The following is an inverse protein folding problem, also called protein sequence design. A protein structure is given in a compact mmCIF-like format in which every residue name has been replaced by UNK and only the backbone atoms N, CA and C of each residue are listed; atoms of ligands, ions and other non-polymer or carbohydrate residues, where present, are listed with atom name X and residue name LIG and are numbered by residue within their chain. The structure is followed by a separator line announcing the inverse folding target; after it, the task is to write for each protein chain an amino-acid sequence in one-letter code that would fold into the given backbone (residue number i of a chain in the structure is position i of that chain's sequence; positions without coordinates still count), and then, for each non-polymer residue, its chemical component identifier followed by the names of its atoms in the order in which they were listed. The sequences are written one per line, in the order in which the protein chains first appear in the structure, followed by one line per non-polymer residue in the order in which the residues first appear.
data_IF_510914673206
#
_entry.id   IF_510914673206
#
_cell.length_a   1.000
_cell.length_b   1.000
_cell.length_c   1.000
_cell.angle_alpha   90.00
_cell.angle_beta   90.00
_cell.angle_gamma   90.00
#
_symmetry.space_group_name_H-M   'P 1'
#
loop_
_entity.id
_entity.type
_entity.pdbx_description
1 polymer ?
#
# COMPACT_ATOMS: atom_id res chain seq x y z
N UNK A 1 -15.65 33.58 -46.11
CA UNK A 1 -16.78 32.63 -44.88
C UNK A 1 -16.33 31.48 -44.89
N UNK A 2 -15.35 31.57 -43.70
CA UNK A 2 -15.50 29.99 -43.20
C UNK A 2 -15.98 29.66 -41.88
N UNK A 3 -16.79 28.53 -41.99
CA UNK A 3 -17.69 28.36 -40.96
C UNK A 3 -16.80 27.44 -40.28
N UNK A 4 -16.48 27.74 -38.91
CA UNK A 4 -15.41 26.24 -38.07
C UNK A 4 -16.70 25.37 -37.47
N UNK A 5 -16.41 24.52 -37.36
CA UNK A 5 -17.26 23.08 -36.64
C UNK A 5 -16.22 23.54 -35.62
N UNK A 6 -16.89 23.81 -34.18
CA UNK A 6 -16.72 23.21 -33.38
C UNK A 6 -17.17 21.36 -32.69
N UNK A 7 -16.52 20.79 -32.79
CA UNK A 7 -16.65 19.40 -32.58
C UNK A 7 -16.61 19.36 -30.54
N UNK A 8 -17.48 19.48 -30.61
CA UNK A 8 -17.80 19.37 -28.56
C UNK A 8 -17.59 17.69 -28.37
N UNK A 9 -16.34 17.63 -27.87
CA UNK A 9 -16.03 16.19 -27.13
C UNK A 9 -16.68 15.92 -26.31
N UNK A 10 -18.04 15.29 -26.30
CA UNK A 10 -18.48 14.23 -25.11
C UNK A 10 -17.87 13.58 -24.54
N UNK A 11 -17.86 13.71 -22.99
CA UNK A 11 -16.68 13.36 -22.24
C UNK A 11 -18.27 11.75 -22.11
N UNK A 12 -17.86 10.62 -22.36
CA UNK A 12 -18.84 9.82 -21.89
C UNK A 12 -18.26 8.88 -20.68
N UNK A 13 -19.39 9.45 -19.75
CA UNK A 13 -19.25 8.24 -18.53
C UNK A 13 -19.31 7.37 -19.00
N UNK A 14 -18.08 6.39 -18.69
CA UNK A 14 -18.74 4.86 -18.71
C UNK A 14 -19.22 4.19 -17.82
N UNK A 15 -20.65 3.97 -18.24
CA UNK A 15 -21.69 3.23 -17.09
C UNK A 15 -20.71 1.89 -16.92
N UNK A 16 -20.91 1.65 -15.79
CA UNK A 16 -20.25 0.13 -15.13
C UNK A 16 -21.10 -0.78 -15.86
N UNK A 17 -20.65 -1.50 -17.11
CA UNK A 17 -21.24 -2.41 -17.85
C UNK A 17 -21.80 -3.52 -17.14
N UNK A 18 -23.39 -3.61 -16.56
CA UNK A 18 -23.99 -4.61 -15.78
C UNK A 18 -23.13 -6.00 -16.37
N UNK A 19 -23.36 -6.69 -14.93
CA UNK A 19 -22.45 -7.92 -14.68
C UNK A 19 -23.47 -8.85 -15.37
N UNK A 20 -23.46 -9.90 -16.44
CA UNK A 20 -24.77 -10.80 -16.80
C UNK A 20 -25.02 -11.50 -15.98
N UNK A 21 -26.15 -11.91 -15.56
CA UNK A 21 -26.36 -12.58 -14.14
C UNK A 21 -25.89 -12.78 -12.97
N UNK A 22 -25.47 -11.33 -12.78
CA UNK A 22 -25.30 -10.97 -11.50
C UNK A 22 -25.72 -9.44 -11.27
N UNK A 23 -27.19 -9.02 -10.87
CA UNK A 23 -27.50 -7.85 -10.42
C UNK A 23 -27.06 -6.97 -9.47
N UNK A 24 -26.36 -7.89 -8.63
CA UNK A 24 -25.94 -7.61 -7.45
C UNK A 24 -24.15 -7.43 -7.25
N UNK A 25 -23.53 -7.58 -9.13
CA UNK A 25 -22.28 -7.46 -8.48
C UNK A 25 -21.89 -5.93 -8.96
N UNK A 26 -20.66 -5.88 -7.70
CA UNK A 26 -20.19 -4.06 -7.91
C UNK A 26 -19.46 -3.59 -9.09
N UNK A 27 -18.90 -4.83 -9.88
CA UNK A 27 -18.16 -4.33 -11.62
C UNK A 27 -16.89 -3.84 -11.00
N UNK A 28 -16.36 -3.45 -12.29
CA UNK A 28 -14.86 -2.81 -12.35
C UNK A 28 -15.45 -1.48 -12.88
N UNK A 29 -15.23 -0.19 -11.90
CA UNK A 29 -15.83 0.98 -12.92
C UNK A 29 -15.13 1.67 -13.98
N UNK A 30 -13.72 1.67 -13.80
CA UNK A 30 -12.62 2.06 -14.63
C UNK A 30 -11.49 1.37 -14.76
N UNK A 31 -10.46 1.42 -15.53
CA UNK A 31 -9.70 1.01 -15.91
C UNK A 31 -8.26 2.06 -15.68
N UNK A 32 -7.32 1.99 -15.06
CA UNK A 32 -6.16 3.46 -14.95
C UNK A 32 -5.12 2.69 -16.02
N UNK A 33 -4.43 3.23 -16.64
CA UNK A 33 -3.58 2.94 -17.53
C UNK A 33 -2.12 3.58 -16.80
N UNK A 34 -0.80 2.75 -16.30
CA UNK A 34 -0.20 3.52 -15.74
C UNK A 34 1.14 3.43 -15.95
N UNK A 35 2.24 4.32 -16.18
CA UNK A 35 3.21 4.02 -16.60
C UNK A 35 4.54 4.04 -15.84
N UNK A 36 4.94 2.62 -15.60
CA UNK A 36 6.02 2.35 -14.47
C UNK A 36 7.03 3.21 -14.33
N UNK A 37 7.56 4.05 -15.27
CA UNK A 37 9.07 4.44 -15.45
C UNK A 37 8.26 6.08 -14.82
N UNK A 38 7.11 6.62 -15.27
CA UNK A 38 6.97 7.85 -14.95
C UNK A 38 7.14 7.69 -13.05
N UNK A 39 6.22 6.63 -12.35
CA UNK A 39 5.97 6.76 -11.36
C UNK A 39 6.45 5.25 -10.90
N UNK A 40 7.78 4.97 -10.56
CA UNK A 40 8.98 4.01 -10.31
C UNK A 40 8.13 3.05 -8.62
N UNK A 41 7.15 4.34 -7.67
CA UNK A 41 7.24 3.41 -6.59
C UNK A 41 5.60 4.08 -5.84
N UNK A 42 5.06 3.30 -5.68
CA UNK A 42 3.73 3.33 -5.18
C UNK A 42 3.43 2.98 -4.11
N UNK A 43 2.37 3.40 -2.71
CA UNK A 43 2.03 3.03 -2.13
C UNK A 43 1.99 3.43 -0.53
N UNK A 44 0.96 3.86 0.10
CA UNK A 44 1.37 4.37 1.44
C UNK A 44 1.93 4.17 2.44
N UNK A 45 1.78 2.94 2.68
CA UNK A 45 2.96 2.15 3.57
C UNK A 45 3.69 2.23 4.08
N UNK A 46 4.64 2.82 2.76
CA UNK A 46 6.03 3.11 2.34
C UNK A 46 6.52 4.05 2.11
N UNK A 47 5.36 4.35 0.82
CA UNK A 47 5.91 6.06 -0.24
C UNK A 47 4.97 7.01 0.02
N UNK A 48 5.54 8.46 -0.25
CA UNK A 48 4.92 9.25 -0.07
C UNK A 48 3.62 8.96 -1.50
N UNK A 49 3.66 8.70 -2.11
CA UNK A 49 2.40 8.23 -3.52
C UNK A 49 1.84 6.79 -3.82
N UNK A 50 0.96 7.24 -3.81
CA UNK A 50 -0.22 5.90 -4.38
C UNK A 50 -0.73 6.40 -5.62
N UNK A 51 -1.64 5.01 -6.25
CA UNK A 51 -2.23 5.30 -7.33
C UNK A 51 -2.82 6.52 -7.57
N UNK A 52 -3.79 7.26 -8.70
CA UNK A 52 -4.15 8.67 -9.20
C UNK A 52 -6.00 7.94 -8.95
N UNK A 53 -6.24 7.72 -7.74
CA UNK A 53 -7.38 7.01 -7.45
C UNK A 53 -8.80 8.27 -6.77
N UNK A 54 -10.08 8.06 -7.41
CA UNK A 54 -10.55 9.13 -6.66
C UNK A 54 -10.92 9.24 -5.68
N UNK A 55 -11.92 9.91 -5.05
CA UNK A 55 -12.66 9.37 -3.57
C UNK A 55 -13.55 8.10 -3.71
N UNK A 56 -13.68 7.36 -2.95
CA UNK A 56 -14.56 6.04 -2.88
C UNK A 56 -13.86 5.04 -4.15
N UNK A 57 -12.53 5.17 -4.39
CA UNK A 57 -12.48 3.77 -5.21
C UNK A 57 -10.92 3.18 -4.83
N UNK A 58 -11.28 1.90 -5.05
CA UNK A 58 -10.41 1.04 -4.17
C UNK A 58 -9.52 0.01 -5.42
N UNK A 59 -8.19 -0.48 -5.40
CA UNK A 59 -7.71 -1.37 -6.41
C UNK A 59 -7.49 -2.37 -5.50
N UNK A 60 -8.52 -3.94 -5.88
CA UNK A 60 -7.61 -5.06 -5.32
C UNK A 60 -6.36 -5.77 -5.64
N UNK A 61 -5.82 -6.02 -4.67
CA UNK A 61 -3.99 -6.65 -4.98
C UNK A 61 -4.43 -7.88 -4.32
N UNK A 62 -3.69 -9.28 -5.07
CA UNK A 62 -3.69 -10.61 -4.47
C UNK A 62 -2.16 -11.19 -4.28
N UNK A 63 -1.43 -11.32 -3.41
CA UNK A 63 -0.24 -11.89 -3.41
C UNK A 63 0.17 -13.19 -3.07
N UNK A 64 1.21 -14.58 -3.55
CA UNK A 64 1.40 -15.32 -2.91
C UNK A 64 1.25 -16.20 -4.17
N UNK A 65 0.00 -16.05 -4.62
CA UNK A 65 -0.58 -17.76 -5.82
C UNK A 65 0.80 -17.27 -7.00
N UNK A 66 0.11 -18.47 -7.49
CA UNK A 66 -1.38 -19.23 -7.68
C UNK A 66 -1.79 -20.26 -7.29
N UNK A 67 -2.54 -20.63 -5.73
CA UNK A 67 -2.46 -21.79 -4.96
C UNK A 67 -3.59 -22.00 -5.72
N UNK A 68 -3.69 -23.52 -6.46
CA UNK A 68 -5.14 -23.92 -6.98
C UNK A 68 -6.29 -23.94 -6.48
N UNK A 69 -5.95 -24.49 -4.76
CA UNK A 69 -7.29 -24.74 -4.04
C UNK A 69 -7.75 -23.26 -3.82
N UNK A 70 -7.18 -22.23 -3.67
CA UNK A 70 -7.45 -20.94 -2.77
C UNK A 70 -7.97 -19.77 -4.28
N UNK A 71 -6.81 -19.47 -4.72
CA UNK A 71 -6.62 -19.32 -6.27
C UNK A 71 -7.59 -18.82 -7.19
N UNK A 72 -8.48 -20.09 -7.32
CA UNK A 72 -9.29 -20.54 -8.22
C UNK A 72 -10.70 -20.18 -7.65
N UNK A 73 -10.79 -19.92 -6.22
CA UNK A 73 -12.04 -19.41 -5.73
C UNK A 73 -12.33 -17.65 -5.24
N UNK A 74 -11.11 -17.65 -5.25
CA UNK A 74 -10.68 -15.93 -5.77
C UNK A 74 -11.33 -15.44 -7.23
N UNK A 75 -10.71 -16.26 -7.94
CA UNK A 75 -10.97 -15.82 -9.35
C UNK A 75 -12.50 -16.22 -9.79
N UNK A 76 -13.20 -17.00 -9.24
CA UNK A 76 -14.76 -16.94 -9.09
C UNK A 76 -15.62 -16.51 -8.83
N UNK A 77 -14.84 -16.04 -7.25
CA UNK A 77 -15.75 -14.82 -7.05
C UNK A 77 -15.41 -13.29 -7.60
N UNK A 78 -14.62 -13.36 -7.67
CA UNK A 78 -13.91 -11.72 -8.59
C UNK A 78 -14.80 -12.00 -10.28
N UNK A 79 -15.01 -13.25 -10.56
CA UNK A 79 -15.93 -13.38 -12.11
C UNK A 79 -17.13 -13.03 -11.55
N UNK A 80 -17.83 -13.47 -10.51
CA UNK A 80 -19.24 -13.44 -9.95
C UNK A 80 -19.77 -11.70 -9.98
N UNK A 81 -18.86 -11.37 -9.34
CA UNK A 81 -18.55 -9.86 -9.75
C UNK A 81 -18.66 -9.02 -10.43
N UNK A 82 -17.97 -9.40 -11.73
CA UNK A 82 -17.11 -8.61 -12.66
C UNK A 82 -16.17 -7.83 -12.45
N UNK A 83 -15.63 -8.07 -11.30
CA UNK A 83 -14.31 -7.32 -10.49
C UNK A 83 -13.15 -7.36 -11.23
N UNK A 84 -12.00 -7.04 -11.12
CA UNK A 84 -10.68 -7.26 -11.77
C UNK A 84 -9.72 -6.55 -10.83
N UNK A 85 -8.75 -7.44 -10.42
CA UNK A 85 -7.40 -7.12 -9.78
C UNK A 85 -6.26 -7.44 -10.18
N UNK A 86 -5.17 -6.82 -9.68
CA UNK A 86 -3.67 -6.98 -9.65
C UNK A 86 -2.97 -8.09 -8.74
N UNK A 87 -2.86 -9.26 -9.42
CA UNK A 87 -2.35 -10.33 -8.67
C UNK A 87 -0.83 -10.53 -9.05
N UNK A 88 0.09 -10.47 -8.00
CA UNK A 88 2.09 -10.61 -7.99
C UNK A 88 1.89 -11.84 -7.78
N UNK A 89 2.00 -12.54 -8.41
CA UNK A 89 2.55 -14.18 -8.06
C UNK A 89 4.10 -14.54 -7.99
N UNK A 90 4.03 -15.18 -7.00
CA UNK A 90 5.75 -16.23 -7.03
C UNK A 90 5.75 -16.62 -8.28
N UNK A 91 6.57 -16.78 -8.28
CA UNK A 91 7.49 -17.39 -9.37
C UNK A 91 7.70 -19.21 -9.31
N UNK A 92 7.98 -19.30 -7.93
CA UNK A 92 8.25 -21.37 -7.98
C UNK A 92 6.57 -21.68 -7.97
N UNK A 93 5.11 -20.54 -7.39
CA UNK A 93 3.95 -20.93 -7.67
C UNK A 93 3.45 -20.87 -8.91
N UNK A 94 3.87 -19.95 -9.59
CA UNK A 94 3.95 -20.24 -11.29
C UNK A 94 4.62 -21.09 -12.34
N UNK A 95 5.70 -21.78 -11.43
CA UNK A 95 5.88 -22.19 -12.38
C UNK A 95 5.61 -23.78 -11.98
N UNK A 96 5.16 -24.47 -10.58
CA UNK A 96 4.69 -25.40 -9.89
C UNK A 96 2.82 -25.45 -10.79
N UNK A 97 2.20 -24.39 -11.10
CA UNK A 97 0.83 -24.16 -11.72
C UNK A 97 0.70 -23.27 -12.69
N UNK A 98 1.51 -23.44 -13.66
CA UNK A 98 0.75 -22.51 -14.69
C UNK A 98 -0.21 -22.27 -15.52
N UNK A 99 -1.13 -23.62 -15.37
CA UNK A 99 -2.62 -22.77 -15.39
C UNK A 99 -3.25 -22.34 -14.93
N UNK A 100 -2.77 -21.94 -13.17
CA UNK A 100 -3.03 -20.36 -12.15
C UNK A 100 -2.70 -19.67 -13.35
N UNK A 101 -1.80 -19.16 -13.84
CA UNK A 101 -1.04 -18.07 -14.43
C UNK A 101 -1.95 -17.79 -15.74
N UNK A 102 -2.08 -18.82 -16.63
CA UNK A 102 -3.18 -18.59 -17.19
C UNK A 102 -4.41 -18.33 -16.83
N UNK A 103 -4.88 -18.70 -16.36
CA UNK A 103 -6.37 -18.26 -15.37
C UNK A 103 -6.51 -16.83 -15.03
N UNK A 104 -5.61 -17.05 -14.17
CA UNK A 104 -5.44 -15.16 -13.72
C UNK A 104 -5.45 -14.25 -14.63
N UNK A 105 -4.68 -14.19 -15.83
CA UNK A 105 -4.75 -13.86 -17.63
C UNK A 105 -5.90 -13.77 -18.35
N UNK A 106 -6.94 -15.14 -18.78
CA UNK A 106 -7.67 -15.27 -19.24
C UNK A 106 -8.84 -14.66 -18.36
N UNK A 107 -9.09 -14.03 -17.70
CA UNK A 107 -9.80 -14.16 -16.19
C UNK A 107 -9.87 -12.47 -16.46
N UNK A 108 -8.77 -11.87 -17.48
CA UNK A 108 -8.33 -9.99 -17.66
C UNK A 108 -8.52 -9.58 -16.17
N UNK A 109 -7.46 -10.39 -15.72
CA UNK A 109 -6.88 -9.84 -14.35
C UNK A 109 -5.17 -9.19 -14.37
N UNK A 110 -4.66 -8.71 -13.61
CA UNK A 110 -3.00 -8.01 -14.18
C UNK A 110 -2.21 -9.06 -13.47
N UNK A 111 -1.56 -9.67 -14.30
CA UNK A 111 -0.40 -10.53 -14.00
C UNK A 111 0.94 -9.71 -13.28
N UNK A 112 1.31 -9.81 -12.77
CA UNK A 112 2.32 -8.99 -11.78
C UNK A 112 2.87 -10.12 -11.25
N UNK A 113 4.60 -9.69 -10.49
CA UNK A 113 5.60 -10.55 -9.94
C UNK A 113 5.86 -10.07 -8.27
N UNK A 114 5.80 -11.08 -7.66
CA UNK A 114 6.65 -11.40 -6.32
C UNK A 114 7.46 -12.31 -6.04
N UNK A 115 8.65 -12.32 -6.37
CA UNK A 115 9.92 -12.60 -6.52
C UNK A 115 9.98 -14.32 -6.97
N UNK A 116 11.08 -14.77 -6.82
CA UNK A 116 10.96 -15.99 -7.13
C UNK A 116 10.65 -16.79 -6.09
N UNK A 117 10.96 -16.58 -5.01
CA UNK A 117 10.83 -17.66 -3.92
C UNK A 117 10.41 -17.04 -2.65
N UNK A 118 9.56 -15.68 -3.03
CA UNK A 118 9.36 -15.19 -1.39
C UNK A 118 9.87 -15.03 -0.53
N UNK A 119 11.40 -14.60 -0.74
CA UNK A 119 12.05 -14.89 0.39
C UNK A 119 11.53 -13.86 1.28
N UNK A 120 11.71 -14.02 2.82
CA UNK A 120 11.30 -13.31 4.10
C UNK A 120 12.11 -12.10 4.75
N UNK A 121 12.87 -11.55 4.00
CA UNK A 121 13.56 -10.90 4.11
C UNK A 121 14.50 -10.76 3.03
N UNK A 122 14.15 -9.74 1.56
CA UNK A 122 14.80 -9.20 0.79
C UNK A 122 15.96 -7.77 0.61
N UNK A 123 15.60 -7.37 1.88
CA UNK A 123 15.89 -6.16 2.48
C UNK A 123 17.42 -6.24 3.39
N UNK A 124 18.25 -7.50 3.32
CA UNK A 124 18.90 -8.01 4.10
C UNK A 124 19.97 -9.07 3.51
N UNK A 125 18.78 -9.21 2.26
CA UNK A 125 20.06 -10.56 1.26
C UNK A 125 20.95 -9.56 0.77
N UNK A 126 22.22 -10.21 -0.01
CA UNK A 126 23.37 -9.83 -0.94
C UNK A 126 22.11 -8.98 -2.17
N UNK A 127 22.71 -7.82 -2.58
CA UNK A 127 21.77 -7.49 -3.57
C UNK A 127 21.75 -7.78 -5.06
N UNK A 128 22.47 -8.96 -4.99
CA UNK A 128 22.77 -10.01 -6.37
C UNK A 128 21.96 -11.27 -6.08
N UNK A 129 21.80 -11.46 -5.31
CA UNK A 129 20.82 -12.59 -4.76
C UNK A 129 18.70 -12.13 -4.77
N UNK A 130 18.87 -10.89 -4.30
CA UNK A 130 17.57 -9.54 -4.27
C UNK A 130 17.02 -9.76 -6.04
N UNK A 131 18.47 -9.11 -6.55
CA UNK A 131 18.09 -9.38 -7.99
C UNK A 131 18.12 -11.01 -8.62
N UNK A 132 18.12 -11.96 -8.65
CA UNK A 132 18.19 -12.88 -9.26
C UNK A 132 16.83 -13.14 -9.10
N UNK A 133 16.30 -13.13 -7.51
CA UNK A 133 15.14 -13.79 -6.96
C UNK A 133 13.87 -12.82 -7.99
N UNK A 134 13.75 -11.09 -8.07
CA UNK A 134 13.42 -10.53 -9.13
C UNK A 134 12.98 -11.37 -10.29
N UNK A 135 14.30 -10.95 -11.20
CA UNK A 135 14.62 -11.73 -12.57
C UNK A 135 14.20 -13.39 -12.88
N UNK A 136 14.27 -14.25 -11.81
CA UNK A 136 13.90 -15.50 -11.95
C UNK A 136 12.48 -15.40 -12.08
N UNK A 137 11.85 -15.07 -10.82
CA UNK A 137 10.26 -14.44 -10.78
C UNK A 137 9.66 -13.88 -12.06
N UNK A 138 10.05 -13.20 -12.32
CA UNK A 138 9.71 -12.55 -13.71
C UNK A 138 9.78 -13.63 -15.26
N UNK A 139 10.73 -14.19 -14.90
CA UNK A 139 10.97 -15.49 -16.04
C UNK A 139 10.20 -16.50 -15.84
N UNK A 140 9.89 -16.82 -14.59
CA UNK A 140 8.68 -17.87 -13.74
C UNK A 140 7.92 -17.59 -14.68
N UNK A 141 6.88 -16.47 -14.34
CA UNK A 141 5.80 -16.19 -15.18
C UNK A 141 5.74 -15.78 -16.05
N UNK A 142 6.57 -15.44 -16.84
CA UNK A 142 6.78 -15.19 -18.75
C UNK A 142 6.30 -17.21 -18.78
N UNK A 143 7.74 -17.43 -18.81
CA UNK A 143 7.24 -19.31 -19.02
C UNK A 143 5.82 -19.69 -18.97
N UNK A 144 5.09 -19.32 -17.77
CA UNK A 144 3.78 -20.11 -17.02
C UNK A 144 2.50 -19.33 -18.41
N UNK A 145 2.75 -18.53 -18.46
CA UNK A 145 1.86 -17.37 -19.61
C UNK A 145 1.90 -18.45 -20.88
N UNK A 146 3.04 -18.84 -21.32
CA UNK A 146 2.96 -19.66 -22.29
C UNK A 146 2.89 -19.04 -23.70
N UNK A 147 2.74 -17.46 -24.14
CA UNK A 147 2.31 -16.85 -24.92
C UNK A 147 2.82 -15.95 -25.73
N UNK A 148 4.25 -16.07 -25.08
CA UNK A 148 5.15 -14.71 -25.63
C UNK A 148 5.18 -13.66 -24.93
N UNK A 149 4.63 -13.42 -23.96
CA UNK A 149 4.01 -12.23 -23.74
C UNK A 149 4.92 -12.02 -22.03
N UNK A 150 4.69 -10.73 -21.78
CA UNK A 150 5.46 -10.76 -20.12
C UNK A 150 4.53 -10.59 -19.19
N UNK A 151 4.73 -10.63 -18.26
CA UNK A 151 3.81 -9.79 -16.66
C UNK A 151 3.89 -8.38 -16.92
N UNK A 152 3.03 -7.92 -16.36
CA UNK A 152 2.64 -6.68 -16.57
C UNK A 152 4.63 -6.12 -15.27
N UNK A 153 5.08 -5.18 -15.48
CA UNK A 153 6.03 -4.60 -15.13
C UNK A 153 6.04 -4.10 -14.01
N UNK A 154 5.19 -4.89 -13.11
CA UNK A 154 4.64 -4.28 -11.92
C UNK A 154 5.41 -5.39 -10.76
N UNK A 155 6.03 -4.88 -9.61
CA UNK A 155 6.91 -6.27 -8.51
C UNK A 155 6.37 -5.52 -7.45
N UNK A 156 6.15 -6.46 -6.33
CA UNK A 156 5.38 -6.50 -4.96
C UNK A 156 7.00 -6.76 -4.15
N UNK A 157 7.70 -6.12 -3.10
CA UNK A 157 8.38 -6.83 -2.58
C UNK A 157 8.15 -7.82 -1.77
N UNK A 158 8.28 -9.00 -1.19
CA UNK A 158 7.67 -9.96 0.10
C UNK A 158 7.92 -9.12 1.22
N UNK A 159 7.20 -9.00 2.26
CA UNK A 159 6.54 -8.89 3.22
C UNK A 159 6.86 -7.04 3.75
N UNK A 160 6.82 -6.58 2.01
CA UNK A 160 7.37 -5.17 1.58
C UNK A 160 8.93 -4.63 2.48
N UNK A 161 9.64 -5.83 2.33
CA UNK A 161 11.21 -5.34 2.70
C UNK A 161 12.50 -5.11 1.78
N UNK A 162 12.25 -3.90 1.61
CA UNK A 162 12.93 -3.27 0.57
C UNK A 162 14.01 -2.56 1.35
N UNK A 163 14.89 -2.29 0.30
CA UNK A 163 15.94 -1.11 0.50
C UNK A 163 16.78 -0.33 -0.90
N UNK A 164 16.92 0.93 -1.05
CA UNK A 164 17.48 1.49 -2.01
C UNK A 164 18.01 0.87 -3.29
N UNK A 165 18.76 0.00 -3.10
CA UNK A 165 19.60 -0.72 -4.06
C UNK A 165 18.85 -1.73 -5.03
N UNK A 166 18.07 -2.29 -4.40
CA UNK A 166 16.73 -3.09 -4.64
C UNK A 166 15.70 -1.99 -5.48
N UNK A 167 15.07 -1.18 -4.97
CA UNK A 167 14.35 -0.06 -5.98
C UNK A 167 15.15 0.49 -7.19
N UNK A 168 16.22 0.56 -6.72
CA UNK A 168 16.64 0.92 -8.42
C UNK A 168 17.10 0.11 -9.34
N UNK A 169 17.52 -1.12 -8.91
CA UNK A 169 17.38 -2.15 -9.82
C UNK A 169 15.65 -2.40 -10.22
N UNK A 170 15.04 -2.54 -9.76
CA UNK A 170 13.68 -2.78 -9.96
C UNK A 170 13.56 -1.12 -11.04
N UNK A 171 13.86 0.03 -10.85
CA UNK A 171 13.90 1.22 -11.50
C UNK A 171 14.32 1.02 -12.93
N UNK A 172 15.82 0.80 -12.80
CA UNK A 172 16.80 0.30 -14.05
C UNK A 172 15.80 -0.76 -14.79
N UNK A 173 15.31 -1.52 -14.79
CA UNK A 173 14.38 -2.42 -15.29
C UNK A 173 13.45 -1.99 -15.55
N UNK A 174 12.72 -0.75 -15.59
CA UNK A 174 11.54 -0.59 -15.41
C UNK A 174 10.21 -1.01 -14.99
N UNK A 175 10.48 -1.59 -13.92
CA UNK A 175 9.64 -1.90 -12.62
C UNK A 175 9.07 -0.92 -12.19
N UNK A 176 7.80 -0.98 -11.89
CA UNK A 176 7.23 -0.09 -10.76
C UNK A 176 7.06 -0.88 -9.52
N UNK A 177 7.75 -0.61 -8.48
CA UNK A 177 7.67 -1.51 -6.80
C UNK A 177 6.32 -1.08 -6.33
N UNK A 178 5.47 -1.85 -6.19
CA UNK A 178 4.18 -1.60 -5.34
C UNK A 178 4.56 -2.04 -3.93
N UNK A 179 4.13 -1.23 -2.93
CA UNK A 179 3.69 -1.16 -1.90
C UNK A 179 1.97 -1.22 -1.38
N UNK A 180 1.25 -1.11 -0.40
CA UNK A 180 -0.07 -0.47 -0.64
C UNK A 180 -0.74 0.52 0.20
N UNK A 181 -1.57 0.65 0.26
CA UNK A 181 -2.62 1.63 0.97
C UNK A 181 -2.52 1.11 2.24
N UNK A 182 -3.39 0.02 2.49
CA UNK A 182 -3.45 -0.78 3.61
C UNK A 182 -3.91 -2.37 3.58
N UNK A 183 -3.34 -2.72 4.26
CA UNK A 183 -3.53 -4.01 4.36
C UNK A 183 -5.03 -5.14 5.26
N UNK A 184 -5.15 -5.60 4.77
CA UNK A 184 -6.33 -6.91 5.76
C UNK A 184 -6.08 -7.71 6.33
N UNK A 185 -4.64 -7.66 6.82
CA UNK A 185 -4.36 -8.66 7.48
C UNK A 185 -3.96 -10.43 7.81
N UNK A 186 -4.98 -10.76 6.32
CA UNK A 186 -5.12 -12.22 6.39
C UNK A 186 -4.18 -13.51 6.29
N UNK A 187 -3.10 -12.48 6.57
CA UNK A 187 -1.36 -13.27 6.10
C UNK A 187 -0.94 -14.17 7.96
N UNK A 188 -1.88 -13.07 8.77
CA UNK A 188 -2.42 -13.41 10.58
C UNK A 188 -2.98 -14.54 10.83
N UNK A 189 -2.98 -14.75 11.87
CA UNK A 189 -3.71 -15.73 12.25
C UNK A 189 -4.91 -15.52 12.57
N UNK A 190 -6.13 -14.52 12.22
CA UNK A 190 -6.95 -14.24 12.50
C UNK A 190 -8.25 -14.98 11.49
N UNK A 191 -9.55 -14.64 12.22
CA UNK A 191 -10.86 -14.98 11.32
C UNK A 191 -11.19 -14.21 10.25
N UNK A 192 -11.74 -14.58 9.11
CA UNK A 192 -12.38 -14.47 7.65
C UNK A 192 -13.18 -12.95 8.27
N UNK A 193 -14.43 -13.17 9.41
CA UNK A 193 -14.24 -11.79 10.12
C UNK A 193 -13.37 -10.57 10.37
N UNK A 194 -12.55 -10.85 10.87
CA UNK A 194 -11.23 -9.72 11.64
C UNK A 194 -11.13 -9.56 10.07
N UNK A 195 -10.61 -10.24 8.96
CA UNK A 195 -9.94 -10.12 7.77
C UNK A 195 -11.44 -8.82 6.84
N UNK A 196 -12.17 -9.25 6.77
CA UNK A 196 -13.34 -8.33 6.26
C UNK A 196 -13.24 -6.60 7.41
N UNK A 197 -13.64 -6.89 8.50
CA UNK A 197 -13.48 -5.69 9.38
C UNK A 197 -12.41 -4.54 9.32
N UNK A 198 -10.99 -5.31 9.03
CA UNK A 198 -9.94 -4.23 9.34
C UNK A 198 -9.94 -3.97 7.53
N UNK A 199 -9.54 -4.66 6.54
CA UNK A 199 -10.42 -4.31 4.98
C UNK A 199 -11.02 -2.96 4.75
N UNK A 200 -12.30 -2.98 5.35
CA UNK A 200 -13.66 -2.07 5.53
C UNK A 200 -12.59 -0.69 6.34
N UNK A 201 -12.23 -1.08 7.54
CA UNK A 201 -12.53 0.11 8.93
C UNK A 201 -11.19 1.20 8.07
N UNK A 202 -10.30 0.04 7.49
CA UNK A 202 -9.18 1.21 6.85
C UNK A 202 -9.03 1.50 5.99
N UNK A 203 -9.80 0.90 4.94
CA UNK A 203 -10.48 1.42 3.76
C UNK A 203 -11.03 2.99 4.20
N UNK A 204 -11.87 2.46 5.08
CA UNK A 204 -12.88 4.25 5.58
C UNK A 204 -11.73 5.06 6.19
N UNK A 205 -10.95 4.77 6.43
CA UNK A 205 -10.09 5.46 7.30
C UNK A 205 -9.06 6.58 6.12
N UNK A 206 -9.46 5.86 5.13
CA UNK A 206 -8.06 6.59 4.14
C UNK A 206 -9.12 6.90 2.82
N UNK A 207 -10.27 6.73 2.82
CA UNK A 207 -11.12 7.62 2.15
C UNK A 207 -11.23 6.28 0.40
N UNK A 208 -10.12 5.93 0.19
CA UNK A 208 -9.33 5.31 -1.24
C UNK A 208 -8.00 4.59 -0.93
N UNK A 209 -7.93 3.83 -2.13
CA UNK A 209 -6.72 3.10 -1.88
C UNK A 209 -6.49 1.87 -2.30
N UNK A 210 -4.85 1.28 -2.54
CA UNK A 210 -4.84 -0.03 -2.80
C UNK A 210 -4.85 -0.91 -1.57
N UNK A 211 -5.64 -1.89 -1.33
CA UNK A 211 -5.90 -3.29 -0.57
C UNK A 211 -4.94 -4.23 -0.84
N UNK A 212 -4.16 -4.40 -0.15
CA UNK A 212 -3.78 -5.97 0.08
C UNK A 212 -4.22 -7.42 0.73
N UNK A 213 -4.18 -7.87 -0.19
CA UNK A 213 -4.43 -9.63 0.22
C UNK A 213 -3.86 -10.28 -0.36
N UNK A 214 -4.20 -11.70 0.00
CA UNK A 214 -3.20 -13.13 -0.22
C UNK A 214 -4.21 -13.98 -0.67
N UNK A 215 -4.29 -14.81 -2.33
CA UNK A 215 -4.85 -15.49 -2.72
C UNK A 215 -5.03 -17.00 -2.37
N UNK A 216 -3.90 -17.15 -1.20
CA UNK A 216 -3.25 -18.58 -0.87
C UNK A 216 -3.85 -18.54 0.64
N UNK A 217 -5.17 -17.76 1.03
CA UNK A 217 -5.69 -17.98 2.13
C UNK A 217 -6.86 -18.14 2.35
N UNK A 218 -7.60 -19.18 3.55
CA UNK A 218 -8.27 -19.54 3.02
C UNK A 218 -9.91 -18.82 3.49
N UNK A 219 -9.38 -18.02 4.71
CA UNK A 219 -10.10 -16.91 4.86
C UNK A 219 -9.94 -15.77 4.07
N UNK A 220 -9.13 -15.52 2.90
CA UNK A 220 -9.29 -14.64 2.46
C UNK A 220 -10.60 -15.11 1.45
N UNK A 221 -10.41 -16.68 0.91
CA UNK A 221 -11.71 -16.47 0.00
C UNK A 221 -12.86 -16.48 0.74
N UNK A 222 -13.47 -16.55 2.24
CA UNK A 222 -14.84 -16.22 3.28
C UNK A 222 -14.63 -14.79 3.07
N UNK A 223 -13.91 -14.26 3.19
CA UNK A 223 -14.08 -12.84 3.37
C UNK A 223 -14.45 -11.93 2.48
N UNK A 224 -13.40 -12.62 1.20
CA UNK A 224 -14.18 -11.49 0.08
C UNK A 224 -15.51 -11.28 -0.75
N UNK A 225 -16.43 -12.08 -0.54
CA UNK A 225 -17.43 -12.27 -1.51
C UNK A 225 -18.50 -10.76 0.09
N UNK A 226 -18.46 -10.58 1.32
CA UNK A 226 -18.56 -9.70 2.09
C UNK A 226 -18.13 -8.72 2.03
N UNK A 227 -16.67 -8.47 1.27
CA UNK A 227 -15.81 -7.28 1.39
C UNK A 227 -16.40 -6.51 0.31
N UNK A 228 -16.50 -7.36 -1.25
CA UNK A 228 -17.31 -6.87 -1.97
C UNK A 228 -18.36 -6.53 -1.98
N UNK A 229 -19.54 -7.25 -1.15
CA UNK A 229 -21.10 -6.49 -1.16
C UNK A 229 -20.99 -5.23 -0.02
N UNK A 230 -19.61 -5.05 0.88
CA UNK A 230 -20.03 -4.00 1.66
C UNK A 230 -19.32 -2.88 0.94
N UNK A 231 -18.27 -2.90 0.03
CA UNK A 231 -17.66 -2.34 -0.85
C UNK A 231 -18.93 -1.18 -1.80
N UNK A 232 -20.04 -2.26 -2.47
CA UNK A 232 -20.86 -1.50 -3.27
C UNK A 232 -21.68 -0.85 -2.22
N UNK A 233 -22.50 -1.63 -0.83
CA UNK A 233 -23.53 -0.77 -0.44
C UNK A 233 -22.89 0.40 0.13
N UNK A 234 -21.22 0.99 0.30
CA UNK A 234 -20.58 1.97 1.08
C UNK A 234 -20.62 2.94 -0.47
N UNK A 235 -20.61 2.68 -0.97
CA UNK A 235 -20.84 3.42 -2.54
C UNK A 235 -18.80 2.97 -3.02
N UNK A 236 -18.32 2.59 -2.93
CA UNK A 236 -16.77 2.24 -3.37
C UNK A 236 -16.79 1.57 -4.35
N UNK A 237 -16.12 2.04 -5.17
CA UNK A 237 -15.91 1.60 -7.02
C UNK A 237 -14.40 1.33 -7.30
N UNK A 238 -14.62 -0.42 -7.20
CA UNK A 238 -13.00 -1.00 -8.32
C UNK A 238 -12.62 -0.45 -9.01
N UNK A 239 -11.53 -0.33 -8.83
CA UNK A 239 -10.50 0.25 -10.25
C UNK A 239 -9.73 -0.80 -10.68
N UNK A 240 -9.56 -1.11 -12.18
CA UNK A 240 -8.37 -1.88 -12.36
C UNK A 240 -7.28 -1.14 -12.60
N UNK A 241 -6.11 -2.00 -12.51
CA UNK A 241 -4.76 -0.98 -12.84
C UNK A 241 -4.26 -1.83 -14.28
N UNK A 242 -3.87 -1.20 -14.95
CA UNK A 242 -2.84 -2.08 -16.07
C UNK A 242 -1.71 -1.13 -17.04
N UNK A 243 -0.89 -1.92 -17.43
CA UNK A 243 0.70 -1.00 -17.23
C UNK A 243 0.65 -0.35 -19.06
N UNK A 244 0.98 1.18 -19.39
CA UNK A 244 0.84 1.51 -20.52
C UNK A 244 2.08 0.46 -21.43
N UNK A 245 1.23 0.73 -22.50
CA UNK A 245 1.90 0.08 -23.88
C UNK A 245 1.93 1.10 -25.31
N UNK A 246 3.07 0.62 -26.13
CA UNK A 246 2.97 1.45 -27.38
C UNK A 246 1.25 1.73 -27.79
N UNK A 247 0.70 1.12 -27.86
CA UNK A 247 -0.79 1.05 -28.35
C UNK A 247 -1.83 1.27 -26.86
N UNK A 248 -1.81 1.51 -26.04
CA UNK A 248 -2.57 1.27 -24.65
C UNK A 248 -1.61 2.83 -24.07
N UNK A 249 -2.05 4.46 -24.26
CA UNK A 249 -0.98 5.52 -23.73
C UNK A 249 -1.50 5.72 -21.97
N UNK A 250 -0.57 5.89 -21.03
CA UNK A 250 -1.09 6.20 -19.92
C UNK A 250 -2.24 6.89 -19.64
N UNK A 251 -2.93 7.10 -18.50
CA UNK A 251 -3.70 7.81 -18.34
C UNK A 251 -3.58 9.15 -18.02
N UNK A 252 -4.02 10.31 -18.46
CA UNK A 252 -3.40 11.22 -18.14
C UNK A 252 -3.35 11.87 -16.56
N UNK A 253 -2.87 12.29 -15.81
CA UNK A 253 -2.40 12.16 -14.26
C UNK A 253 -1.53 14.04 -14.35
N UNK A 254 -2.19 14.48 -13.55
CA UNK A 254 -1.54 15.19 -12.43
C UNK A 254 -0.96 14.64 -11.24
N UNK A 255 0.35 15.78 -11.04
CA UNK A 255 1.19 15.11 -9.95
C UNK A 255 0.63 14.91 -8.65
N UNK A 256 -0.57 15.62 -8.10
CA UNK A 256 -1.56 16.22 -6.72
C UNK A 256 -2.00 14.40 -7.03
N UNK A 257 -2.46 14.25 -7.80
CA UNK A 257 -3.73 13.00 -7.75
C UNK A 257 -2.49 11.60 -7.90
N UNK A 258 -1.13 11.39 -7.80
CA UNK A 258 -0.30 10.26 -6.54
C UNK A 258 -0.40 10.67 -5.59
N UNK A 259 -0.87 11.34 -4.94
CA UNK A 259 -1.02 11.69 -3.21
C UNK A 259 -2.28 10.93 -2.74
N UNK A 260 -2.28 10.50 -1.87
CA UNK A 260 -3.70 9.88 -1.44
C UNK A 260 -4.31 10.59 -1.22
N UNK A 261 -4.10 11.78 -0.59
CA UNK A 261 -4.73 13.00 -0.25
C UNK A 261 -3.80 14.30 -0.57
N UNK A 262 -4.67 14.50 -2.00
CA UNK A 262 -3.68 15.87 -2.25
C UNK A 262 -4.28 17.10 -1.30
N UNK A 263 -3.44 18.19 -1.15
CA UNK A 263 -4.14 19.44 -0.60
C UNK A 263 -5.26 19.65 -1.16
N UNK A 264 -5.95 19.72 -2.54
CA UNK A 264 -7.12 20.14 -2.79
C UNK A 264 -8.22 19.73 -2.21
N UNK A 265 -8.12 17.81 -1.64
CA UNK A 265 -9.13 16.84 -1.22
C UNK A 265 -9.21 16.92 0.27
N UNK A 266 -7.55 17.52 1.07
CA UNK A 266 -7.69 18.09 2.40
C UNK A 266 -8.31 19.36 2.59
N UNK A 267 -8.51 19.89 1.92
CA UNK A 267 -9.92 21.00 1.95
C UNK A 267 -11.21 21.08 1.96
N UNK A 268 -11.50 19.21 1.43
CA UNK A 268 -13.16 19.07 1.00
C UNK A 268 -14.11 19.26 1.90
N UNK A 269 -14.68 20.91 1.85
CA UNK A 269 -15.62 21.36 2.98
C UNK A 269 -16.35 20.42 3.81
N UNK A 270 -16.57 19.59 2.90
CA UNK A 270 -17.73 18.51 3.21
C UNK A 270 -16.73 17.37 3.95
N UNK A 271 -16.29 17.20 4.09
CA UNK A 271 -15.40 16.08 5.17
C UNK A 271 -15.10 17.57 6.84
N UNK A 272 -15.11 18.85 6.42
CA UNK A 272 -15.15 19.70 7.75
C UNK A 272 -16.13 19.57 8.59
N UNK A 273 -15.68 18.92 10.10
CA UNK A 273 -17.13 18.95 10.95
C UNK A 273 -17.62 20.73 11.01
N UNK A 274 -19.00 20.19 10.59
CA UNK A 274 -20.13 21.55 9.93
C UNK A 274 -19.19 22.50 10.66
N UNK A 275 -18.43 23.40 9.77
CA UNK A 275 -18.27 25.09 10.08
C UNK A 275 -19.19 25.56 9.77
N UNK A 276 -19.47 26.19 11.54
CA UNK A 276 -21.07 27.64 11.11
C UNK A 276 -20.73 27.79 9.93
N UNK A 277 -21.57 28.43 8.91
CA UNK A 277 -21.35 29.21 7.58
C UNK A 277 -21.80 30.72 8.66
N UNK A 278 -20.60 31.42 8.79
CA UNK A 278 -20.89 32.86 9.22
C UNK A 278 -21.02 33.77 8.22
N UNK A 279 -22.36 33.97 8.16
CA UNK A 279 -22.97 35.38 7.57
C UNK A 279 -21.92 36.22 7.98
N UNK A 280 -20.65 37.05 7.31
CA UNK A 280 -20.31 38.20 8.02
C UNK A 280 -21.35 39.31 7.50
N UNK A 281 -22.35 39.72 8.45
CA UNK A 281 -23.34 40.71 8.61
C UNK A 281 -22.11 42.18 8.97
N UNK A 282 -21.67 42.77 8.26
CA UNK A 282 -21.21 44.52 8.30
C UNK A 282 -19.88 44.40 9.73
N UNK A 283 -18.99 45.23 9.49
CA UNK A 283 -18.10 45.40 10.43
C UNK A 283 -17.66 44.59 11.75
N UNK A 284 -18.72 43.91 12.19
CA UNK A 284 -18.90 43.51 13.48
C UNK A 284 -17.68 42.79 13.56
N UNK A 285 -17.31 42.50 14.81
CA UNK A 285 -16.00 42.18 15.17
C UNK A 285 -16.28 40.67 15.50
N UNK A 286 -15.64 39.98 15.15
CA UNK A 286 -15.74 37.94 15.04
C UNK A 286 -15.93 38.25 16.62
N UNK A 287 -17.16 36.99 16.75
CA UNK A 287 -17.29 36.45 18.63
C UNK A 287 -15.85 35.68 18.50
N UNK A 288 -14.99 36.42 19.60
CA UNK A 288 -13.44 35.84 20.31
C UNK A 288 -14.23 34.11 20.96
N UNK A 289 -13.60 33.11 19.85
CA UNK A 289 -14.10 31.56 20.58
C UNK A 289 -13.87 31.51 22.14
N UNK A 290 -15.31 31.34 22.30
CA UNK A 290 -15.46 30.80 23.74
C UNK A 290 -14.39 29.90 24.62
N UNK A 291 -13.57 30.33 25.83
CA UNK A 291 -12.36 29.82 26.16
C UNK A 291 -13.01 27.75 26.49
N UNK A 292 -14.09 27.61 26.19
CA UNK A 292 -14.38 26.35 26.12
C UNK A 292 -13.94 25.42 25.45
N UNK A 293 -14.01 26.51 23.91
CA UNK A 293 -13.10 25.58 22.78
C UNK A 293 -11.94 25.68 22.49
N UNK A 294 -11.27 26.14 23.69
CA UNK A 294 -9.81 25.97 23.63
C UNK A 294 -9.39 24.73 25.10
N UNK A 295 -10.08 24.30 25.95
CA UNK A 295 -10.18 23.49 26.58
C UNK A 295 -10.54 22.24 25.92
N UNK A 296 -11.19 21.78 25.14
CA UNK A 296 -11.37 20.63 24.56
C UNK A 296 -10.16 20.15 24.17
N UNK A 297 -8.84 20.74 23.69
CA UNK A 297 -7.33 19.62 23.19
C UNK A 297 -6.94 19.32 24.32
N UNK A 298 -7.35 20.16 25.66
CA UNK A 298 -6.29 19.75 27.05
C UNK A 298 -6.83 18.12 27.80
N UNK A 299 -8.19 17.93 27.68
CA UNK A 299 -8.50 16.81 28.39
C UNK A 299 -8.53 16.07 27.73
N UNK A 300 -8.34 15.53 26.86
CA UNK A 300 -8.07 13.99 25.96
C UNK A 300 -7.29 13.19 25.89
N UNK A 301 -5.83 13.92 27.05
CA UNK A 301 -4.64 13.29 26.61
C UNK A 301 -4.60 12.34 27.49
N UNK A 302 -5.40 12.00 28.74
CA UNK A 302 -5.29 11.45 30.13
C UNK A 302 -6.32 11.00 30.59
N UNK A 303 -6.46 9.26 29.66
CA UNK A 303 -7.77 8.67 30.25
C UNK A 303 -8.69 8.69 31.33
N UNK A 304 -9.04 9.38 32.05
CA UNK A 304 -10.28 8.84 32.90
C UNK A 304 -11.64 9.09 32.99
N UNK A 305 -12.32 7.86 32.61
CA UNK A 305 -13.90 7.93 32.58
C UNK A 305 -14.09 9.30 34.22
N UNK A 306 -14.49 9.91 33.13
CA UNK A 306 -15.58 11.57 34.40
C UNK A 306 -17.16 10.47 34.64
N UNK A 307 -17.26 10.54 35.69
CA UNK A 307 -18.55 10.07 36.24
C UNK A 307 -19.89 10.90 35.59
N UNK A 308 -21.47 10.09 35.28
CA UNK A 308 -22.20 10.87 34.61
C UNK A 308 -22.35 12.22 35.72
N UNK A 309 -22.53 13.11 35.77
CA UNK A 309 -22.67 14.53 36.42
C UNK A 309 -24.43 14.74 35.54
N UNK A 310 -25.03 15.29 36.25
CA UNK A 310 -26.42 15.60 36.35
C UNK A 310 -26.54 16.85 35.03
N UNK A 311 -27.59 16.50 34.13
CA UNK A 311 -27.28 17.47 32.86
C UNK A 311 -27.68 19.13 33.76
N UNK A 312 -26.97 19.93 32.95
CA UNK A 312 -27.49 21.43 33.02
C UNK A 312 -28.43 21.56 31.76
N UNK A 313 -29.21 22.61 31.76
CA UNK A 313 -30.24 22.78 30.76
C UNK A 313 -29.53 23.46 29.71
N UNK A 314 -29.41 22.90 28.58
CA UNK A 314 -29.17 23.54 27.34
C UNK A 314 -29.65 24.91 27.49
N UNK A 315 -29.41 26.01 27.32
CA UNK A 315 -30.05 27.07 26.53
C UNK A 315 -30.72 27.02 25.69
N UNK A 316 -31.58 27.82 25.70
CA UNK A 316 -32.95 27.30 24.44
C UNK A 316 -31.86 27.77 23.09
N UNK A 317 -32.37 26.82 22.21
CA UNK A 317 -32.16 27.55 20.83
C UNK A 317 -32.40 28.52 20.11
N UNK A 318 -32.68 29.48 20.45
CA UNK A 318 -32.96 31.20 19.95
C UNK A 318 -30.99 31.50 19.67
N UNK A 319 -31.26 32.02 18.67
CA UNK A 319 -29.90 33.45 18.43
C UNK A 319 -28.96 32.35 16.93
N UNK A 320 -28.97 31.43 16.34
CA UNK A 320 -28.26 31.49 14.92
C UNK A 320 -29.25 31.96 14.38
N UNK A 321 -28.35 33.15 13.42
CA UNK A 321 -29.20 34.22 12.35
C UNK A 321 -29.75 33.02 11.28
N UNK A 322 -30.95 32.92 10.62
CA UNK A 322 -31.12 31.95 9.75
C UNK A 322 -30.65 32.61 8.30
N UNK A 323 -30.29 32.03 7.56
CA UNK A 323 -29.66 32.36 6.18
C UNK A 323 -31.03 33.08 5.40
N UNK A 324 -29.91 34.86 5.35
CA UNK A 324 -30.49 35.11 4.13
C UNK A 324 -29.71 34.79 2.66
N UNK A 325 -31.06 34.82 1.92
CA UNK A 325 -30.21 34.74 0.82
C UNK A 325 -28.96 35.47 0.13
N UNK A 326 -28.00 34.64 -0.45
CA UNK A 326 -26.98 34.63 -1.21
C UNK A 326 -27.29 35.97 -2.58
N UNK A 327 -26.64 37.50 -2.43
CA UNK A 327 -27.06 38.31 -3.41
C UNK A 327 -26.13 37.31 -4.54
N UNK A 328 -27.45 37.62 -5.55
CA UNK A 328 -27.45 37.28 -6.99
C UNK A 328 -26.48 37.82 -7.65
N UNK A 329 -25.52 36.83 -8.33
CA UNK A 329 -24.24 37.28 -8.75
C UNK A 329 -24.67 38.83 -9.77
N UNK A 330 -23.92 40.06 -9.46
CA UNK A 330 -24.22 40.84 -9.92
C UNK A 330 -23.39 42.47 -9.65
N UNK A 331 -22.53 42.32 -8.78
CA UNK A 331 -21.61 43.22 -8.28
C UNK A 331 -20.49 42.38 -7.84
N UNK A 332 -19.56 42.82 -9.24
CA UNK A 332 -17.84 42.47 -8.17
C UNK A 332 -17.19 43.65 -7.58
N UNK A 333 -18.11 43.61 -6.12
CA UNK A 333 -17.40 44.46 -5.42
C UNK A 333 -15.78 43.56 -5.05
N UNK A 334 -14.91 43.89 -5.32
CA UNK A 334 -13.28 42.83 -5.04
C UNK A 334 -13.70 43.13 -3.08
N UNK A 335 -13.51 41.39 -2.58
CA UNK A 335 -13.57 41.46 -1.33
C UNK A 335 -12.05 43.00 -0.37
N UNK A 336 -12.43 42.59 0.33
CA UNK A 336 -11.47 43.81 1.00
C UNK A 336 -10.26 42.84 1.19
N UNK A 337 -9.15 43.09 0.72
CA UNK A 337 -7.89 42.48 1.02
C UNK A 337 -7.91 42.97 2.80
N UNK A 338 -7.69 41.50 3.86
CA UNK A 338 -7.07 41.50 4.92
C UNK A 338 -6.45 42.85 5.29
N UNK A 339 -6.52 43.90 6.56
CA UNK A 339 -5.19 44.68 6.73
C UNK A 339 -3.85 43.64 7.48
N UNK A 340 -2.87 44.74 6.56
CA UNK A 340 -1.68 43.68 6.80
C UNK A 340 -1.45 43.42 8.49
N UNK A 341 -2.09 44.62 9.10
CA UNK A 341 -1.71 44.15 10.69
C UNK A 341 -2.73 42.90 11.27
N UNK A 342 -3.52 42.18 10.36
CA UNK A 342 -3.87 40.72 10.79
C UNK A 342 -2.86 39.93 10.91
N UNK A 343 -1.87 39.95 10.14
CA UNK A 343 -0.79 39.20 10.14
C UNK A 343 0.21 39.63 10.79
N UNK A 344 0.56 40.60 11.47
CA UNK A 344 1.75 40.96 12.53
C UNK A 344 1.68 40.04 13.44
N UNK A 345 2.74 38.59 14.08
CA UNK A 345 2.99 37.95 14.79
C UNK A 345 3.41 39.34 16.00
N UNK A 346 2.44 39.24 16.83
CA UNK A 346 3.08 39.83 18.03
C UNK A 346 4.45 39.75 18.76
N UNK A 347 5.35 40.50 19.14
CA UNK A 347 6.59 40.54 19.26
C UNK A 347 7.01 39.69 20.65
N UNK A 348 5.56 39.17 21.25
CA UNK A 348 5.76 38.55 22.40
C UNK A 348 6.13 37.13 21.66
N UNK A 349 4.99 36.66 20.50
CA UNK A 349 5.58 35.58 20.09
C UNK A 349 6.56 35.10 19.76
N UNK A 350 7.18 36.14 18.59
CA UNK A 350 8.15 36.26 18.20
C UNK A 350 9.49 35.82 18.58
N UNK A 351 9.49 36.57 20.28
CA UNK A 351 10.31 35.98 20.97
C UNK A 351 10.41 34.34 21.42
N UNK A 352 8.84 33.97 21.42
CA UNK A 352 8.62 33.16 22.36
C UNK A 352 9.32 31.65 20.74
N UNK A 353 8.77 31.97 19.69
CA UNK A 353 9.19 30.86 18.72
C UNK A 353 11.00 31.22 18.19
N UNK A 354 11.63 32.40 18.74
CA UNK A 354 12.98 32.54 18.50
C UNK A 354 13.48 31.79 19.32
N UNK A 355 13.06 31.61 20.74
CA UNK A 355 13.44 31.09 22.59
C UNK A 355 13.56 29.17 21.82
N UNK A 356 12.36 29.02 21.54
CA UNK A 356 12.16 27.68 21.23
C UNK A 356 13.18 26.89 19.92
N UNK A 357 13.24 27.68 19.09
CA UNK A 357 14.34 27.61 18.09
C UNK A 357 16.02 27.64 18.19
N UNK A 358 16.01 28.21 19.14
CA UNK A 358 17.54 28.43 19.84
C UNK A 358 17.78 27.10 20.62
N UNK A 359 16.72 26.53 21.82
CA UNK A 359 16.56 25.44 22.27
C UNK A 359 16.56 24.42 22.09
N UNK A 360 16.09 24.42 20.81
CA UNK A 360 16.05 22.92 20.27
C UNK A 360 17.29 22.74 18.87
N UNK A 361 18.25 23.82 18.63
CA UNK A 361 19.31 23.83 18.04
C UNK A 361 20.82 23.72 19.78
N UNK A 362 20.36 23.81 20.28
CA UNK A 362 21.10 23.86 21.54
C UNK A 362 21.39 22.11 21.95
N UNK A 363 19.72 21.24 21.94
CA UNK A 363 20.19 20.16 22.34
C UNK A 363 20.02 19.30 21.23
N UNK A 364 20.52 19.83 19.85
CA UNK A 364 20.26 19.64 18.40
C UNK A 364 22.28 18.78 19.01
N UNK A 365 22.71 20.34 19.39
CA UNK A 365 24.23 20.30 19.37
C UNK A 365 24.64 19.12 20.42
N UNK A 366 24.29 19.77 21.49
CA UNK A 366 24.64 18.74 22.47
C UNK A 366 24.34 17.31 22.29
N UNK A 367 23.49 16.37 21.69
CA UNK A 367 23.44 15.40 21.37
C UNK A 367 24.22 15.18 20.29
N UNK A 368 24.92 15.36 19.55
CA UNK A 368 26.06 15.52 18.26
C UNK A 368 27.19 15.18 18.70
N UNK A 369 27.46 16.22 20.06
CA UNK A 369 28.41 16.14 20.92
C UNK A 369 28.82 14.75 22.11
N UNK A 370 27.51 14.34 22.86
CA UNK A 370 27.22 12.85 23.01
C UNK A 370 27.82 11.71 22.55
N UNK A 371 27.14 11.77 21.02
CA UNK A 371 26.98 10.81 20.51
C UNK A 371 29.00 10.89 19.87
N UNK A 372 29.52 11.93 19.94
CA UNK A 372 30.93 12.02 19.18
C UNK A 372 32.17 11.35 20.49
N UNK A 373 31.31 11.97 21.67
CA UNK A 373 32.25 11.47 22.41
C UNK A 373 32.21 9.63 23.10
N UNK A 374 30.76 9.56 22.62
CA UNK A 374 30.58 8.09 23.33
C UNK A 374 31.45 6.99 21.71
N UNK A 375 31.44 7.57 21.00
CA UNK A 375 32.54 6.65 19.69
C UNK A 375 33.70 6.89 19.87
N UNK A 376 34.33 8.19 20.40
CA UNK A 376 36.03 7.99 20.92
C UNK A 376 35.99 7.36 21.97
N UNK A 377 35.18 7.14 22.94
CA UNK A 377 35.27 6.05 24.23
C UNK A 377 35.08 4.84 23.72
N UNK A 378 34.19 4.23 22.72
CA UNK A 378 34.50 2.99 22.42
C UNK A 378 35.73 2.59 21.53
N UNK A 379 36.22 3.19 20.63
CA UNK A 379 37.55 3.30 20.00
C UNK A 379 38.90 2.99 20.43
N UNK A 380 38.70 4.03 22.32
CA UNK A 380 39.73 3.36 23.21
C UNK A 380 39.95 2.37 23.69
N UNK A 381 38.38 1.65 24.26
CA UNK A 381 38.40 0.49 24.68
C UNK A 381 38.23 -0.80 24.33
N UNK A 382 38.57 -1.19 22.61
CA UNK A 382 38.64 -1.40 21.36
C UNK A 382 40.11 -1.87 21.20
N UNK A 383 41.24 -0.20 21.54
CA UNK A 383 42.31 -0.77 21.37
C UNK A 383 43.31 -1.15 22.69
N UNK A 384 42.30 -0.92 23.90
CA UNK A 384 43.01 -1.30 25.27
C UNK A 384 43.23 -2.69 25.32
N UNK A 385 41.37 -3.52 24.92
CA UNK A 385 41.64 -5.14 24.67
C UNK A 385 42.71 -5.78 23.68
N UNK A 386 43.19 -5.24 23.01
CA UNK A 386 43.89 -5.78 22.12
C UNK A 386 45.47 -6.23 22.13
N UNK A 387 45.90 -5.17 23.72
CA UNK A 387 47.36 -4.94 23.91
C UNK A 387 47.35 -6.65 25.07
N UNK A 388 46.65 -6.78 25.37
CA UNK A 388 46.67 -7.98 26.35
C UNK A 388 46.15 -9.47 26.19
N UNK A 389 46.81 -9.87 24.90
CA UNK A 389 46.63 -11.54 24.44
C UNK A 389 48.34 -11.70 24.51
N UNK A 390 48.98 -12.75 25.18
CA UNK A 390 50.36 -13.53 25.21
C UNK A 390 50.17 -14.05 23.83
N UNK A 391 51.44 -13.90 23.65
CA UNK A 391 51.92 -14.51 22.31
C UNK A 391 51.89 -16.74 22.10
N UNK A 392 51.50 -16.83 21.52
CA UNK A 392 51.49 -18.88 21.61
C UNK A 392 53.19 -18.88 21.35
N UNK A 393 53.54 -20.27 22.08
CA UNK A 393 54.95 -20.56 22.42
C UNK A 393 55.41 -21.67 21.02
N UNK A 394 56.12 -21.23 20.29
CA UNK A 394 56.74 -21.79 19.53
C UNK A 394 57.34 -23.26 19.61
N UNK A 395 57.09 -24.43 19.55
CA UNK A 395 57.65 -25.75 19.21
C UNK A 395 57.16 -26.43 18.19
N UNK A 396 58.37 -26.69 17.67
CA UNK A 396 59.34 -26.96 16.17
C UNK A 396 59.02 -28.27 15.31
N UNK A 397 59.32 -28.61 14.73
CA UNK A 397 59.80 -29.91 14.20
C UNK A 397 59.41 -30.95 13.73
N UNK A 398 59.19 -31.20 12.42
CA UNK A 398 59.83 -31.96 11.60
C UNK A 398 58.55 -32.86 10.76
N UNK A 399 58.74 -32.63 9.61
CA UNK A 399 58.46 -33.60 8.31
C UNK A 399 58.94 -34.62 8.27
N UNK A 400 58.70 -35.56 7.53
CA UNK A 400 58.41 -35.84 6.24
C UNK A 400 57.84 -37.28 5.62
N UNK A 401 57.26 -37.02 3.95
CA UNK A 401 57.01 -37.32 2.89
C UNK A 401 56.02 -39.09 3.07
N UNK A 402 55.50 -38.84 2.36
CA UNK A 402 55.56 -40.29 0.97
C UNK A 402 54.24 -40.66 1.06
N UNK A 403 53.39 -40.94 0.09
CA UNK A 403 53.20 -41.73 -0.64
C UNK A 403 51.53 -42.84 -0.22
N UNK A 404 50.62 -42.74 -1.45
CA UNK A 404 50.07 -44.13 -2.14
C UNK A 404 48.62 -43.91 -2.21
N UNK A 405 48.52 -43.52 -3.13
CA UNK A 405 47.11 -44.40 -4.35
C UNK A 405 46.45 -44.89 -3.73
N UNK A 406 45.03 -45.01 -4.59
CA UNK A 406 43.97 -45.98 -4.67
C UNK A 406 42.34 -45.84 -3.83
N UNK A 407 41.91 -45.66 -4.80
CA UNK A 407 39.89 -46.09 -5.25
C UNK A 407 40.09 -47.43 -4.94
N UNK A 408 39.21 -48.25 -5.03
CA UNK A 408 38.04 -48.30 -6.05
C UNK A 408 36.55 -48.50 -5.21
N UNK A 409 35.53 -48.16 -6.20
CA UNK A 409 34.53 -48.82 -6.32
C UNK A 409 34.27 -50.40 -6.15
N UNK A 410 33.08 -51.16 -5.85
CA UNK A 410 31.98 -51.10 -6.34
C UNK A 410 30.49 -52.02 -5.44
N UNK A 411 29.74 -51.41 -5.61
CA UNK A 411 28.33 -52.13 -6.21
C UNK A 411 28.39 -53.90 -5.07
N UNK A 412 26.70 -53.95 -4.43
CA UNK A 412 26.00 -54.79 -5.08
C UNK A 412 24.74 -55.21 -5.08
N UNK A 413 23.51 -54.74 -5.01
CA UNK A 413 22.47 -55.82 -5.13
C UNK A 413 21.68 -56.09 -4.26
N UNK A 414 20.08 -55.91 -4.32
CA UNK A 414 19.36 -56.16 -4.47
C UNK A 414 18.57 -57.27 -3.92
N UNK A 415 17.47 -57.63 -3.23
CA UNK A 415 16.70 -58.32 -3.09
C UNK A 415 15.09 -57.97 -3.25
N UNK A 416 14.02 -58.58 -4.37
CA UNK A 416 12.93 -58.40 -4.42
C UNK A 416 12.19 -59.47 -3.12
N UNK A 417 11.23 -58.66 -2.44
CA UNK A 417 9.83 -59.83 -2.51
C UNK A 417 8.41 -59.27 -2.91
N UNK A 418 7.73 -59.81 -4.19
CA UNK A 418 6.59 -59.31 -4.35
C UNK A 418 5.36 -59.99 -3.61
N UNK A 419 4.68 -59.18 -3.62
CA UNK A 419 3.23 -59.90 -3.10
C UNK A 419 2.26 -59.22 -4.04
N UNK A 420 1.74 -59.89 -4.59
CA UNK A 420 0.21 -60.19 -5.22
C UNK A 420 -0.95 -60.59 -4.95
N UNK A 421 -1.83 -59.99 -4.64
CA UNK A 421 -3.34 -60.64 -4.49
C UNK A 421 -4.61 -59.59 -5.19
N UNK A 422 -5.34 -60.31 -6.28
CA UNK A 422 -5.68 -59.95 -6.54
C UNK A 422 -7.33 -59.31 -6.68
N UNK A 423 -7.94 -59.35 -8.04
CA UNK A 423 -9.20 -58.53 -8.50
C UNK A 423 -10.03 -59.57 -8.35
N UNK A 424 -11.40 -59.28 -7.82
CA UNK A 424 -12.85 -58.96 -7.85
C UNK A 424 -13.45 -58.39 -7.41
N UNK A 425 -14.39 -57.46 -8.81
CA UNK A 425 -15.07 -58.45 -9.47
C UNK A 425 -16.73 -58.16 -9.04
N UNK A 426 -17.58 -57.15 -10.16
CA UNK A 426 -18.83 -56.96 -10.28
C UNK A 426 -19.94 -57.02 -8.80
N UNK A 427 -21.06 -55.82 -9.34
CA UNK A 427 -22.00 -56.06 -9.70
C UNK A 427 -22.76 -54.62 -9.46
N UNK A 428 -23.48 -54.54 -10.12
CA UNK A 428 -25.03 -53.59 -10.93
C UNK A 428 -26.10 -53.82 -9.60
N UNK A 429 -26.19 -52.50 -9.21
CA UNK A 429 -27.58 -52.03 -9.32
C UNK A 429 -27.78 -50.69 -9.38
#
# INVERSE_FOLDING_TARGET
MCVGLLTSVTAQTASAAGCPGHPDAIGTSRTIVVDPRAHPIIGTMQYGKTLPLEDHEVVLTFDDGPLPKYSNQILDILASHCAKATFFLVGSQAHANPEGVRRVRDAGHTVATHTQNHPGGMDRLPLDRSKQEIEQGIASVTAALADGTAPAPFLRIPGLRTNDGIEQFARSKGLQVWSADFPADDWRDVSAARVYELAIKRLEAKGKGILLLHDIQARTVTALPRILHELKVRGYRIVHVVPATPDRPATPTEPQQWQLHPPSEMVAISRWPKVPKFALAGPAALPVPALSDLDWHTTDLGGRAARRGRGVPLPPAALWPRQTTLPTAGTLAALPVPAASLFKIPESARMTLLASSARRAATAQARSTEVSSAKLAGKSRRHARAATAPPPASTGEAAPQSAGATAPKPAAQAKRNGRSVRVAGLKKR
#
